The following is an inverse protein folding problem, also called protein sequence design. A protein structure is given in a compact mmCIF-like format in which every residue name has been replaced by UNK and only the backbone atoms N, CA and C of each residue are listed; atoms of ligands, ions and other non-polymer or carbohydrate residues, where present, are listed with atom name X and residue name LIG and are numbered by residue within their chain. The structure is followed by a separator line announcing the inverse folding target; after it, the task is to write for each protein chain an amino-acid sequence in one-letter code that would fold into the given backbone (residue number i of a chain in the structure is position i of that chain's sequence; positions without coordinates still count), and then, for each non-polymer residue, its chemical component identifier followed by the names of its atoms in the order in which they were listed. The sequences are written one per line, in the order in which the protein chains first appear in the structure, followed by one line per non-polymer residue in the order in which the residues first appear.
data_IF_117581437512
#
_entry.id   IF_117581437512
#
_cell.length_a   1.000
_cell.length_b   1.000
_cell.length_c   1.000
_cell.angle_alpha   90.00
_cell.angle_beta   90.00
_cell.angle_gamma   90.00
#
_symmetry.space_group_name_H-M   'P 1'
#
loop_
_entity.id
_entity.type
_entity.pdbx_description
1 polymer ?
#
# COMPACT_ATOMS: atom_id res chain seq x y z
N UNK A 1 -18.56 -25.31 -13.44
CA UNK A 1 -16.96 -24.39 -14.02
C UNK A 1 -16.81 -23.07 -13.00
N UNK A 2 -16.14 -23.24 -12.07
CA UNK A 2 -15.84 -22.35 -10.76
C UNK A 2 -14.70 -21.53 -11.36
N UNK A 3 -15.09 -20.25 -11.59
CA UNK A 3 -13.73 -19.73 -12.00
C UNK A 3 -12.99 -18.97 -10.95
N UNK A 4 -11.88 -19.40 -10.94
CA UNK A 4 -11.12 -19.30 -9.59
C UNK A 4 -10.41 -18.05 -10.59
N UNK A 5 -11.46 -16.33 -10.04
CA UNK A 5 -11.31 -15.05 -10.57
C UNK A 5 -9.67 -14.66 -9.69
N UNK A 6 -8.20 -15.35 -10.11
CA UNK A 6 -7.29 -14.68 -9.77
C UNK A 6 -7.23 -13.30 -9.90
N UNK A 7 -7.10 -12.47 -8.64
CA UNK A 7 -7.38 -11.10 -8.74
C UNK A 7 -5.73 -10.80 -8.21
N UNK A 8 -5.56 -10.27 -9.75
CA UNK A 8 -3.80 -10.52 -9.83
C UNK A 8 -3.44 -8.45 -8.71
N UNK A 9 -2.79 -9.14 -7.83
CA UNK A 9 -1.95 -7.85 -7.02
C UNK A 9 -0.79 -7.08 -7.43
N UNK A 10 -1.05 -6.11 -7.62
CA UNK A 10 0.49 -5.34 -8.20
C UNK A 10 0.77 -5.01 -6.93
N UNK A 11 2.65 -5.35 -6.94
CA UNK A 11 2.93 -4.62 -5.73
C UNK A 11 4.31 -3.79 -6.19
N UNK A 12 5.11 -2.83 -5.78
CA UNK A 12 6.14 -2.28 -5.84
C UNK A 12 7.21 -3.64 -5.67
N UNK A 13 8.14 -3.41 -5.67
CA UNK A 13 9.28 -4.21 -6.28
C UNK A 13 10.28 -3.96 -4.73
N UNK A 14 10.65 -4.86 -3.90
CA UNK A 14 11.26 -4.78 -2.84
C UNK A 14 12.73 -3.84 -2.77
N UNK A 15 12.60 -3.31 -2.04
CA UNK A 15 13.96 -2.59 -2.20
C UNK A 15 14.46 -1.52 -3.04
N UNK A 16 13.10 -1.05 -4.14
CA UNK A 16 13.56 -0.22 -5.02
C UNK A 16 13.17 1.65 -4.14
N UNK A 17 13.77 2.15 -5.16
CA UNK A 17 13.79 4.07 -4.32
C UNK A 17 11.80 4.16 -4.29
N UNK A 18 11.16 3.37 -4.84
CA UNK A 18 9.40 3.64 -4.29
C UNK A 18 9.37 2.67 -3.42
N UNK A 19 9.62 2.16 -2.97
CA UNK A 19 9.31 1.04 -1.76
C UNK A 19 9.99 1.81 -0.80
N UNK A 20 11.09 2.31 -0.62
CA UNK A 20 12.07 3.48 0.64
C UNK A 20 10.53 4.07 0.77
N UNK A 21 10.47 4.87 -0.90
CA UNK A 21 9.18 6.42 -0.09
C UNK A 21 7.88 6.33 -0.28
N UNK A 22 7.50 4.71 -0.27
CA UNK A 22 5.99 4.89 0.02
C UNK A 22 5.44 4.18 1.44
N UNK A 23 7.27 3.87 2.12
CA UNK A 23 6.96 3.50 3.62
C UNK A 23 7.27 4.88 4.52
N UNK A 24 8.25 5.28 3.83
CA UNK A 24 8.53 7.20 4.56
C UNK A 24 7.16 7.74 4.74
N UNK A 25 6.32 7.91 3.68
CA UNK A 25 5.46 8.67 3.58
C UNK A 25 3.96 7.57 4.35
N UNK A 26 4.16 6.78 4.46
CA UNK A 26 3.39 6.09 5.63
C UNK A 26 3.57 6.23 6.80
N UNK A 27 5.17 6.61 7.42
CA UNK A 27 5.25 6.98 8.40
C UNK A 27 5.02 8.38 8.57
N UNK A 28 5.09 9.72 7.41
CA UNK A 28 5.04 10.24 8.06
C UNK A 28 2.98 11.07 7.83
N UNK A 29 2.03 10.35 7.56
CA UNK A 29 0.65 10.33 8.12
C UNK A 29 0.40 10.68 8.74
N UNK A 30 -0.80 11.71 9.20
CA UNK A 30 -1.54 12.37 10.11
C UNK A 30 -1.60 11.13 11.39
N UNK A 31 -1.99 10.03 10.90
CA UNK A 31 -2.24 8.87 12.03
C UNK A 31 -0.90 8.48 12.52
N UNK A 32 0.07 8.37 12.02
CA UNK A 32 0.89 7.19 12.10
C UNK A 32 2.17 8.31 12.62
N UNK A 33 2.43 9.62 12.56
CA UNK A 33 4.02 10.69 12.96
C UNK A 33 3.57 10.80 14.51
N UNK A 34 2.37 10.42 15.13
CA UNK A 34 2.40 10.47 16.93
C UNK A 34 2.88 8.93 17.19
N UNK A 35 3.32 8.30 16.81
CA UNK A 35 4.14 6.88 16.90
C UNK A 35 4.98 7.00 17.40
N UNK A 36 5.38 5.89 18.07
CA UNK A 36 7.15 5.51 18.94
C UNK A 36 7.55 5.03 17.30
N UNK A 37 6.65 3.89 16.43
CA UNK A 37 7.31 3.73 15.40
C UNK A 37 5.91 3.80 13.95
N UNK A 38 6.31 4.79 13.29
CA UNK A 38 5.45 5.25 12.25
C UNK A 38 4.82 4.17 11.46
N UNK A 39 6.28 3.64 11.18
CA UNK A 39 5.78 2.71 9.43
C UNK A 39 5.78 1.18 10.09
N UNK A 40 5.57 1.24 11.10
CA UNK A 40 5.23 -0.08 11.50
C UNK A 40 3.66 -0.37 12.14
N UNK A 41 3.82 0.61 12.74
CA UNK A 41 2.44 1.22 13.73
C UNK A 41 1.79 -0.13 14.69
N UNK A 42 2.71 -0.74 14.99
CA UNK A 42 2.38 -2.40 16.04
C UNK A 42 1.84 -1.45 16.95
N UNK A 43 0.43 -2.49 16.96
CA UNK A 43 -0.73 -2.59 18.01
C UNK A 43 -1.16 -4.35 18.09
N UNK A 44 -1.11 -4.57 19.30
CA UNK A 44 -1.12 -6.06 19.50
C UNK A 44 -1.22 -7.14 18.84
N UNK A 45 0.51 -7.08 17.78
CA UNK A 45 0.96 -7.83 17.21
C UNK A 45 0.36 -7.34 15.88
N UNK A 46 -0.46 -6.44 15.48
CA UNK A 46 -0.94 -6.16 14.55
C UNK A 46 0.10 -5.11 13.55
N UNK A 47 0.23 -5.17 12.28
CA UNK A 47 1.12 -3.84 11.48
C UNK A 47 0.41 -3.55 10.63
N UNK A 48 1.45 -2.17 9.62
CA UNK A 48 0.49 -2.64 8.36
C UNK A 48 0.96 -3.71 7.45
N UNK A 49 -0.36 -3.87 6.65
CA UNK A 49 0.10 -4.50 5.34
C UNK A 49 -0.04 -3.75 4.16
N UNK A 50 1.10 -4.47 3.21
CA UNK A 50 1.16 -3.19 2.32
C UNK A 50 0.23 -4.20 0.92
N UNK A 51 -0.63 -3.88 0.32
CA UNK A 51 -1.61 -4.38 0.35
C UNK A 51 -1.81 -4.39 -1.73
N UNK A 52 -1.75 -3.73 -2.23
CA UNK A 52 -1.35 -3.33 -3.68
C UNK A 52 -0.80 -1.98 -3.52
N UNK A 53 -0.63 -1.64 -5.16
CA UNK A 53 -0.29 -0.47 -6.00
C UNK A 53 -1.69 -0.79 -7.28
N UNK A 54 -2.44 0.52 -7.05
CA UNK A 54 -3.28 0.57 -8.32
C UNK A 54 -3.10 1.99 -8.84
N UNK A 55 -3.16 1.51 -10.58
CA UNK A 55 -3.22 2.45 -11.30
C UNK A 55 -4.55 3.26 -11.88
N UNK A 56 -4.75 4.36 -11.07
CA UNK A 56 -6.25 4.92 -11.13
C UNK A 56 -5.80 6.64 -12.51
N UNK A 57 -7.10 6.28 -12.86
CA UNK A 57 -7.04 7.40 -14.05
C UNK A 57 -7.57 8.59 -13.22
N UNK A 58 -6.95 9.63 -13.80
CA UNK A 58 -7.40 11.39 -13.40
C UNK A 58 -8.12 11.65 -13.78
N UNK A 59 -8.53 12.75 -14.27
CA UNK A 59 -9.24 13.45 -15.07
C UNK A 59 -8.47 13.81 -16.27
N UNK A 60 -8.79 13.48 -17.45
CA UNK A 60 -8.15 13.46 -18.87
C UNK A 60 -7.48 12.03 -18.82
N UNK A 61 -6.11 12.58 -19.67
CA UNK A 61 -5.40 11.11 -20.43
C UNK A 61 -4.84 10.80 -19.33
N UNK A 62 -4.67 11.71 -17.90
CA UNK A 62 -3.49 11.39 -16.33
C UNK A 62 -3.90 10.77 -16.08
N UNK A 63 -2.57 9.04 -15.89
CA UNK A 63 -2.78 8.45 -15.15
C UNK A 63 -1.84 8.49 -13.54
N UNK A 64 -2.31 7.90 -12.69
CA UNK A 64 -1.46 7.85 -11.13
C UNK A 64 -1.42 6.64 -10.69
N UNK A 65 -0.78 6.53 -9.95
CA UNK A 65 -0.55 5.58 -8.83
C UNK A 65 -0.90 5.39 -7.65
N UNK A 66 -1.58 4.41 -7.32
CA UNK A 66 -1.94 4.70 -5.34
C UNK A 66 -1.57 3.48 -4.73
N UNK A 67 -0.16 3.81 -3.70
CA UNK A 67 -0.37 2.55 -2.70
C UNK A 67 -1.37 2.23 -1.96
N UNK A 68 -1.75 1.35 -1.60
CA UNK A 68 -2.82 0.78 -0.46
C UNK A 68 -2.72 0.15 0.61
N UNK A 69 -2.58 0.52 1.77
CA UNK A 69 -2.11 -0.10 2.99
C UNK A 69 -3.56 -0.39 3.98
N UNK A 70 -3.64 -1.27 4.94
CA UNK A 70 -4.14 -1.76 5.46
C UNK A 70 -3.45 -2.35 7.05
N UNK A 71 -4.28 -2.18 8.26
CA UNK A 71 -3.62 -2.29 9.39
C UNK A 71 -5.41 -2.53 10.12
N UNK A 72 -5.23 -3.94 10.41
CA UNK A 72 -6.37 -4.45 11.18
C UNK A 72 -6.70 -3.91 12.75
N UNK A 73 -5.70 -3.30 13.49
CA UNK A 73 -6.27 -2.67 14.56
C UNK A 73 -4.99 -1.24 14.64
N UNK A 74 -5.19 -0.09 14.61
CA UNK A 74 -4.52 0.67 14.04
C UNK A 74 -4.53 1.38 15.56
N UNK A 75 -3.46 1.88 16.34
CA UNK A 75 -3.36 2.42 17.25
C UNK A 75 -4.39 4.06 17.64
N UNK A 76 -4.14 4.54 16.51
CA UNK A 76 -4.80 5.94 16.31
C UNK A 76 -6.57 5.87 15.27
N UNK A 77 -6.15 5.07 14.44
CA UNK A 77 -7.30 5.06 13.35
C UNK A 77 -8.69 3.35 13.70
N UNK A 78 -8.24 2.50 14.96
CA UNK A 78 -8.79 1.77 15.22
C UNK A 78 -9.30 0.53 14.46
N UNK A 79 -10.22 -0.38 14.03
CA UNK A 79 -10.22 -1.46 13.58
C UNK A 79 -10.45 -1.56 12.07
N UNK A 80 -9.64 -2.17 11.37
CA UNK A 80 -9.68 -2.17 10.00
C UNK A 80 -9.07 -0.79 9.25
N UNK A 81 -8.67 0.03 9.60
CA UNK A 81 -7.83 0.97 9.08
C UNK A 81 -7.21 1.05 8.22
N UNK A 82 -7.10 1.85 6.83
CA UNK A 82 -6.77 1.81 5.80
C UNK A 82 -6.07 2.72 5.08
N UNK A 83 -5.14 2.99 4.48
CA UNK A 83 -4.71 4.20 3.96
C UNK A 83 -4.37 4.48 2.56
N UNK A 84 -4.25 5.37 1.30
CA UNK A 84 -4.47 5.18 0.22
C UNK A 84 -3.50 6.19 0.24
N UNK A 85 -2.35 6.04 -0.11
CA UNK A 85 -0.75 7.60 -0.63
C UNK A 85 -0.95 7.31 -1.93
N UNK A 86 -0.42 7.97 -2.53
CA UNK A 86 -0.33 8.47 -3.58
C UNK A 86 1.40 8.07 -3.92
N UNK A 87 1.64 7.56 -5.09
CA UNK A 87 3.07 7.41 -5.75
C UNK A 87 4.15 8.60 -5.99
N UNK A 88 5.30 8.63 -5.81
CA UNK A 88 6.56 9.45 -5.70
C UNK A 88 5.98 10.09 -7.33
N UNK A 89 6.72 11.13 -7.38
CA UNK A 89 6.51 12.41 -8.54
C UNK A 89 7.84 11.33 -9.56
N UNK A 90 7.62 11.00 -10.69
CA UNK A 90 8.13 10.25 -11.81
C UNK A 90 8.52 8.52 -11.52
N UNK A 91 7.41 8.19 -10.47
CA UNK A 91 7.21 6.67 -10.45
C UNK A 91 7.47 5.88 -11.63
N UNK A 92 8.14 5.05 -11.83
CA UNK A 92 8.22 4.26 -12.91
C UNK A 92 7.55 2.50 -12.71
N UNK A 93 6.73 2.48 -13.70
CA UNK A 93 5.75 1.44 -13.17
C UNK A 93 6.24 -0.12 -13.73
N UNK A 94 7.77 0.46 -14.70
CA UNK A 94 8.59 -1.22 -14.42
C UNK A 94 8.77 -1.26 -13.65
N UNK A 95 9.06 -0.77 -12.06
CA UNK A 95 9.15 -1.39 -10.79
C UNK A 95 7.82 -2.46 -9.89
N UNK A 96 6.78 -2.62 -11.05
CA UNK A 96 5.51 -2.83 -10.57
C UNK A 96 6.18 -4.96 -10.64
N UNK A 97 5.25 -5.50 -9.72
CA UNK A 97 5.46 -6.72 -10.00
C UNK A 97 4.02 -7.58 -9.88
N UNK A 98 3.50 -7.97 -10.70
CA UNK A 98 2.21 -8.35 -10.71
C UNK A 98 2.41 -9.93 -9.51
N UNK A 99 1.73 -10.08 -8.68
CA UNK A 99 1.77 -11.62 -8.14
C UNK A 99 0.33 -12.17 -8.39
N UNK A 100 0.25 -13.66 -8.52
CA UNK A 100 -0.85 -14.14 -8.00
C UNK A 100 -0.91 -14.67 -6.63
N UNK A 101 -2.28 -14.41 -5.85
CA UNK A 101 -2.47 -15.05 -4.67
C UNK A 101 -3.58 -15.90 -4.91
N UNK A 102 -3.01 -17.73 -4.92
CA UNK A 102 -4.22 -18.39 -5.32
C UNK A 102 -4.86 -18.45 -3.75
N UNK A 103 -6.47 -18.09 -4.12
CA UNK A 103 -7.05 -18.17 -2.63
C UNK A 103 -7.36 -19.32 -2.71
N UNK A 104 -7.04 -19.39 -1.21
CA UNK A 104 -7.14 -20.55 -0.27
C UNK A 104 -8.72 -19.92 0.25
#
# INVERSE_FOLDING_TARGET
MTTNSFNAITLVHRDCNEWHLMWNALGEHKANRTLSQPTVAEHFGEAWQYMETREVRMFGFRKGYFHFFRHRMHPTGGVNYSIRLPASQGFDSATLTTGFTCGV
#
